data_IF_406488284993
#
_entry.id   IF_406488284993
#
_cell.length_a   1.000
_cell.length_b   1.000
_cell.length_c   1.000
_cell.angle_alpha   90.00
_cell.angle_beta   90.00
_cell.angle_gamma   90.00
#
_symmetry.space_group_name_H-M   'P 1'
#
loop_
_entity.id
_entity.type
_entity.pdbx_description
1 polymer ?
#
# COMPACT_ATOMS: atom_id res chain seq x y z
N UNK A 1 78.38 -71.12 -6.46
CA UNK A 1 78.19 -70.31 -6.89
C UNK A 1 77.82 -68.76 -7.02
N UNK A 2 78.55 -67.65 -7.01
CA UNK A 2 77.99 -66.16 -7.26
C UNK A 2 77.53 -65.51 -6.08
N UNK A 3 78.00 -64.92 -5.13
CA UNK A 3 78.25 -63.07 -5.21
C UNK A 3 77.40 -62.64 -3.93
N UNK A 4 77.76 -62.29 -2.90
CA UNK A 4 78.26 -60.97 -2.78
C UNK A 4 77.38 -59.80 -2.67
N UNK A 5 77.38 -59.06 -0.73
CA UNK A 5 77.71 -58.09 -0.70
C UNK A 5 75.95 -57.08 -0.66
N UNK A 6 75.67 -56.40 0.46
CA UNK A 6 76.18 -55.60 1.53
C UNK A 6 75.39 -54.91 1.93
N UNK A 7 74.20 -54.58 3.27
CA UNK A 7 74.25 -53.11 4.11
C UNK A 7 73.23 -52.02 2.96
N UNK A 8 71.94 -51.46 3.80
CA UNK A 8 72.14 -49.99 4.70
C UNK A 8 71.02 -50.01 4.30
N UNK A 9 70.81 -48.71 5.97
CA UNK A 9 70.29 -48.22 6.78
C UNK A 9 69.10 -47.49 6.38
N UNK A 10 67.89 -47.08 7.27
CA UNK A 10 67.05 -45.84 7.30
C UNK A 10 65.57 -46.28 6.69
N UNK A 11 64.67 -45.88 7.51
CA UNK A 11 64.56 -44.57 8.54
C UNK A 11 63.35 -44.38 8.56
N UNK A 12 62.31 -44.38 9.57
CA UNK A 12 60.76 -43.29 9.47
C UNK A 12 59.44 -43.96 8.94
N UNK A 13 58.76 -44.25 9.49
CA UNK A 13 57.18 -44.31 9.20
C UNK A 13 56.34 -44.23 10.16
N UNK A 14 55.67 -43.14 10.06
CA UNK A 14 54.62 -41.69 10.47
C UNK A 14 54.60 -41.11 9.22
N UNK A 15 53.18 -40.82 8.83
CA UNK A 15 52.44 -40.28 8.51
C UNK A 15 50.59 -40.60 7.89
N UNK A 16 50.03 -39.92 8.65
CA UNK A 16 48.52 -40.39 8.24
C UNK A 16 47.67 -39.13 6.88
N UNK A 17 47.44 -39.83 6.26
CA UNK A 17 46.29 -39.21 5.31
C UNK A 17 45.01 -38.94 6.09
N UNK A 18 44.60 -38.18 5.96
CA UNK A 18 43.14 -37.33 6.12
C UNK A 18 42.90 -36.90 4.87
N UNK A 19 42.25 -37.33 3.92
CA UNK A 19 41.33 -36.73 2.79
C UNK A 19 40.50 -35.85 2.85
N UNK A 20 40.32 -34.62 2.71
CA UNK A 20 40.02 -33.69 2.72
C UNK A 20 38.50 -33.80 2.39
N UNK A 21 37.49 -33.12 3.32
CA UNK A 21 35.82 -32.82 3.19
C UNK A 21 36.29 -31.85 2.48
N UNK A 22 35.46 -31.28 0.74
CA UNK A 22 35.25 -30.49 0.63
C UNK A 22 34.08 -29.30 1.14
N UNK A 23 34.70 -28.72 1.99
CA UNK A 23 33.68 -27.61 2.73
C UNK A 23 33.05 -26.88 1.13
N UNK A 24 32.51 -27.10 0.50
CA UNK A 24 31.58 -26.18 -0.89
C UNK A 24 30.71 -25.70 0.36
N UNK A 25 30.55 -24.95 1.26
CA UNK A 25 29.87 -23.89 1.71
C UNK A 25 29.67 -22.69 1.19
N UNK A 26 28.73 -21.68 0.65
CA UNK A 26 28.90 -20.21 0.20
C UNK A 26 29.63 -19.70 1.18
N UNK A 27 30.77 -18.80 0.56
CA UNK A 27 31.67 -18.38 1.74
C UNK A 27 30.75 -16.91 1.67
N UNK A 28 29.61 -16.81 2.85
CA UNK A 28 29.25 -15.50 3.24
C UNK A 28 30.48 -14.82 4.10
N UNK A 29 31.11 -13.91 2.98
CA UNK A 29 32.18 -12.72 3.84
C UNK A 29 31.57 -12.23 5.38
N UNK A 30 32.38 -13.03 6.17
CA UNK A 30 32.71 -12.38 7.47
C UNK A 30 32.75 -10.54 8.34
N UNK A 31 32.46 -10.67 6.68
CA UNK A 31 32.78 -8.98 6.51
C UNK A 31 31.61 -7.97 7.16
N UNK A 32 31.08 -7.22 7.27
CA UNK A 32 30.05 -6.33 8.37
C UNK A 32 29.54 -5.05 7.29
N UNK A 33 28.90 -4.58 7.21
CA UNK A 33 28.59 -2.63 6.69
C UNK A 33 27.73 -2.52 7.51
N UNK A 34 27.82 -1.18 8.05
CA UNK A 34 26.75 -0.19 8.71
C UNK A 34 25.54 0.78 7.92
N UNK A 35 24.21 0.59 8.12
CA UNK A 35 23.46 0.96 7.33
C UNK A 35 22.56 2.12 8.19
N UNK A 36 22.33 3.00 7.70
CA UNK A 36 21.23 4.70 8.07
C UNK A 36 19.99 4.14 7.21
N UNK A 37 19.01 4.16 8.25
CA UNK A 37 17.87 4.67 6.89
C UNK A 37 16.96 6.38 7.41
N UNK A 38 16.61 6.43 6.28
CA UNK A 38 15.73 7.93 5.87
C UNK A 38 14.68 7.57 5.61
N UNK A 39 13.50 7.97 6.15
CA UNK A 39 12.15 7.77 5.52
C UNK A 39 12.02 9.32 4.81
N UNK A 40 11.25 9.20 3.57
CA UNK A 40 10.69 10.34 3.14
C UNK A 40 9.37 10.27 2.63
N UNK A 41 8.08 11.12 2.92
CA UNK A 41 6.94 11.19 2.96
C UNK A 41 6.56 12.06 1.66
N UNK A 42 6.01 11.32 0.43
CA UNK A 42 6.05 12.08 -0.61
C UNK A 42 4.79 11.92 -0.86
N UNK A 43 3.59 11.80 0.22
CA UNK A 43 2.25 12.27 -0.50
C UNK A 43 1.83 13.34 -0.36
N UNK A 44 2.70 14.55 -0.41
CA UNK A 44 2.25 15.95 -0.61
C UNK A 44 2.60 16.17 -2.03
N UNK A 45 3.40 15.69 -2.50
CA UNK A 45 4.21 16.00 -4.13
C UNK A 45 3.25 14.49 -5.30
N UNK A 46 2.35 13.76 -4.71
CA UNK A 46 1.95 12.75 -5.30
C UNK A 46 0.41 13.90 -5.66
N UNK A 47 -0.10 14.60 -4.70
CA UNK A 47 -1.76 14.88 -4.16
C UNK A 47 -1.81 16.74 -4.14
N UNK A 48 -1.64 17.03 -4.80
CA UNK A 48 -1.77 18.53 -5.04
C UNK A 48 -2.89 19.14 -4.71
N UNK A 49 -3.81 18.58 -4.13
CA UNK A 49 -5.25 19.00 -3.99
C UNK A 49 -5.87 18.71 -2.32
N UNK A 50 -5.36 17.72 -1.90
CA UNK A 50 -5.48 16.93 -0.21
C UNK A 50 -5.02 17.69 0.52
N UNK A 51 -6.42 18.00 1.56
CA UNK A 51 -5.83 18.54 3.04
C UNK A 51 -4.34 17.29 3.40
N UNK A 52 -2.76 17.73 4.23
CA UNK A 52 -1.85 16.81 4.25
C UNK A 52 -2.73 15.69 5.20
N UNK A 53 -2.63 14.74 5.06
CA UNK A 53 -2.76 13.51 5.93
C UNK A 53 -2.25 13.65 7.29
N UNK A 54 -1.63 14.14 7.42
CA UNK A 54 -0.63 14.79 8.97
C UNK A 54 -0.44 13.45 9.54
N UNK A 55 -0.04 12.68 8.62
CA UNK A 55 0.74 11.68 8.96
C UNK A 55 2.13 12.23 9.82
N UNK A 56 3.16 11.34 10.88
CA UNK A 56 3.86 11.64 11.30
C UNK A 56 4.90 10.39 11.26
N UNK A 57 5.89 10.54 10.06
CA UNK A 57 6.65 10.09 9.82
C UNK A 57 7.68 9.19 11.06
N UNK A 58 7.59 9.75 12.13
CA UNK A 58 8.47 9.08 13.23
C UNK A 58 7.88 7.96 13.84
N UNK A 59 6.23 8.16 13.53
CA UNK A 59 5.66 6.84 13.78
C UNK A 59 5.68 5.87 12.98
N UNK A 60 6.03 6.08 11.87
CA UNK A 60 6.02 4.90 10.88
C UNK A 60 6.65 3.31 11.65
N UNK A 61 6.37 2.48 11.03
CA UNK A 61 6.62 1.22 11.34
C UNK A 61 7.73 0.45 10.32
N UNK A 62 8.98 0.11 10.51
CA UNK A 62 10.21 0.00 9.60
C UNK A 62 10.06 -1.34 9.68
N UNK A 63 10.38 -2.66 8.92
CA UNK A 63 11.18 -3.77 8.91
C UNK A 63 11.88 -3.90 7.61
N UNK A 64 13.25 -4.82 8.49
CA UNK A 64 14.29 -4.96 7.05
C UNK A 64 14.33 -6.39 7.56
N UNK A 65 14.69 -7.29 6.11
CA UNK A 65 14.50 -8.64 5.80
C UNK A 65 15.78 -8.91 4.64
N UNK A 66 16.36 -9.66 5.05
CA UNK A 66 17.50 -10.00 4.07
C UNK A 66 17.49 -11.64 3.31
N UNK A 67 16.30 -11.59 1.94
CA UNK A 67 15.37 -12.59 1.58
C UNK A 67 14.59 -12.53 2.21
N UNK A 68 14.03 -13.95 2.45
CA UNK A 68 12.86 -14.09 3.66
C UNK A 68 13.07 -14.19 5.03
N UNK A 69 14.70 -13.80 4.98
CA UNK A 69 14.92 -13.64 6.70
C UNK A 69 14.88 -12.37 7.64
N UNK A 70 14.35 -12.16 7.97
CA UNK A 70 13.73 -10.87 9.24
C UNK A 70 14.97 -10.71 10.27
N UNK A 71 15.82 -9.44 9.91
CA UNK A 71 16.50 -9.02 11.07
C UNK A 71 15.58 -8.09 12.06
N UNK A 72 14.64 -7.33 11.47
CA UNK A 72 13.16 -7.08 12.76
C UNK A 72 12.66 -6.43 11.68
N UNK A 73 11.15 -6.80 12.66
CA UNK A 73 9.62 -7.09 11.77
C UNK A 73 8.74 -5.37 11.51
N UNK A 74 9.46 -4.68 13.27
CA UNK A 74 8.40 -3.54 13.58
C UNK A 74 9.21 -2.53 14.55
N UNK A 75 10.01 -1.78 13.81
CA UNK A 75 10.54 -0.60 15.05
C UNK A 75 10.07 0.80 14.48
N UNK A 76 9.57 1.42 14.77
CA UNK A 76 9.64 2.98 14.89
C UNK A 76 10.56 3.10 14.37
N UNK A 77 10.01 4.44 13.13
CA UNK A 77 10.94 5.24 13.31
C UNK A 77 12.22 6.22 13.57
N UNK A 78 11.10 6.38 14.57
CA UNK A 78 11.91 7.52 15.49
C UNK A 78 12.91 6.48 16.48
N UNK A 79 12.98 5.09 17.16
CA UNK A 79 13.79 4.51 17.43
C UNK A 79 15.10 4.31 16.92
N UNK A 80 15.19 4.24 15.53
CA UNK A 80 16.51 3.71 14.65
C UNK A 80 16.60 5.15 13.83
N UNK A 81 15.84 5.93 13.68
CA UNK A 81 16.31 7.42 13.09
C UNK A 81 17.71 7.88 13.63
N UNK A 82 18.66 7.85 12.94
CA UNK A 82 19.98 8.27 13.11
C UNK A 82 21.07 7.74 13.46
N UNK A 83 20.30 6.45 13.91
CA UNK A 83 21.58 5.11 14.20
C UNK A 83 21.78 4.57 13.15
N UNK A 84 23.07 3.82 13.75
CA UNK A 84 23.32 2.29 13.02
C UNK A 84 22.78 1.13 12.64
N UNK A 85 23.04 0.12 11.56
CA UNK A 85 22.59 -1.12 12.05
C UNK A 85 23.84 -1.85 11.23
N UNK A 86 24.21 -2.71 12.37
CA UNK A 86 25.66 -3.93 11.61
C UNK A 86 24.85 -5.01 10.45
N UNK A 87 25.00 -5.14 9.62
CA UNK A 87 24.57 -6.32 8.91
C UNK A 87 25.65 -7.19 7.96
N UNK A 88 25.75 -8.51 8.16
CA UNK A 88 27.10 -9.13 7.19
C UNK A 88 26.62 -8.01 5.50
N UNK A 89 27.97 -8.12 4.87
CA UNK A 89 27.94 -7.91 3.69
C UNK A 89 26.99 -8.63 2.76
N UNK A 90 26.57 -8.08 1.73
CA UNK A 90 25.81 -8.78 0.47
C UNK A 90 24.86 -8.48 0.15
N UNK A 91 23.52 -8.95 -0.64
CA UNK A 91 23.04 -8.16 -1.78
C UNK A 91 21.48 -8.75 -0.41
N UNK A 92 20.56 -8.48 -1.41
CA UNK A 92 18.78 -8.72 -0.91
C UNK A 92 18.25 -8.54 0.67
N UNK A 93 18.60 -7.60 0.82
CA UNK A 93 18.35 -6.72 1.72
C UNK A 93 16.88 -5.92 1.22
N UNK A 94 16.19 -5.99 1.75
CA UNK A 94 14.73 -5.10 1.80
C UNK A 94 14.38 -4.16 2.70
N UNK A 95 14.30 -3.02 3.02
CA UNK A 95 14.05 -1.71 3.58
C UNK A 95 12.03 -1.70 3.35
N UNK A 96 11.11 -1.74 4.24
CA UNK A 96 10.03 -1.39 3.99
C UNK A 96 9.55 -0.22 5.29
N UNK A 97 8.67 0.41 5.22
CA UNK A 97 7.83 1.19 5.80
C UNK A 97 6.75 1.82 6.07
N UNK A 98 5.79 1.68 6.72
CA UNK A 98 4.28 1.85 6.68
C UNK A 98 3.88 2.55 7.88
N UNK A 99 2.71 3.27 7.94
CA UNK A 99 2.05 3.84 8.72
C UNK A 99 1.08 3.17 9.16
N UNK A 100 0.30 1.61 8.83
CA UNK A 100 -0.30 0.90 9.05
C UNK A 100 -0.37 -0.44 8.18
N UNK A 101 -0.72 -1.61 8.74
CA UNK A 101 -0.79 -2.79 8.18
C UNK A 101 -1.52 -2.89 6.74
N UNK A 102 -1.45 -3.57 5.98
CA UNK A 102 -2.72 -3.93 4.63
C UNK A 102 -3.61 -4.09 5.44
N UNK A 103 -4.00 -5.00 6.42
CA UNK A 103 -5.57 -5.50 7.33
C UNK A 103 -5.85 -4.10 7.57
N UNK A 104 -4.91 -3.25 8.54
CA UNK A 104 -5.33 -2.24 9.10
C UNK A 104 -5.95 -0.73 8.55
N UNK A 105 -5.55 -0.86 7.06
CA UNK A 105 -5.90 -0.18 6.14
C UNK A 105 -7.12 0.01 5.60
N UNK A 106 -7.99 -1.40 5.79
CA UNK A 106 -9.32 -1.62 5.89
C UNK A 106 -10.35 -1.72 6.72
N UNK A 107 -9.99 -2.58 7.70
CA UNK A 107 -10.70 -2.57 8.93
C UNK A 107 -10.55 -1.66 9.89
N UNK A 108 -10.13 -0.62 10.28
CA UNK A 108 -9.69 0.64 11.26
C UNK A 108 -11.12 1.78 10.65
N UNK A 109 -11.49 2.47 11.39
CA UNK A 109 -12.07 3.31 11.49
C UNK A 109 -14.43 2.66 11.76
N UNK A 110 -14.18 1.87 12.01
CA UNK A 110 -15.05 0.92 11.84
C UNK A 110 -15.50 0.20 10.13
N UNK A 111 -14.13 -0.38 9.86
CA UNK A 111 -14.47 -0.65 8.81
C UNK A 111 -14.06 0.51 7.43
N UNK A 112 -14.21 1.98 7.56
CA UNK A 112 -14.08 2.19 7.09
C UNK A 112 -12.54 2.67 5.89
N UNK A 113 -11.75 2.14 7.05
CA UNK A 113 -10.35 2.25 6.92
C UNK A 113 -9.08 3.48 7.14
N UNK A 114 -8.26 3.67 6.51
CA UNK A 114 -7.80 4.84 6.54
C UNK A 114 -6.50 4.72 5.68
N UNK A 115 -5.86 5.78 5.34
CA UNK A 115 -4.73 6.25 4.35
C UNK A 115 -3.91 5.08 4.68
N UNK A 116 -3.12 4.35 3.69
CA UNK A 116 -1.81 3.60 3.91
C UNK A 116 -1.14 4.50 3.23
N UNK A 117 -0.03 4.67 3.63
CA UNK A 117 1.37 4.88 2.95
C UNK A 117 1.95 4.05 3.50
N UNK A 118 2.71 3.66 2.55
CA UNK A 118 3.73 2.38 2.40
C UNK A 118 5.30 3.07 1.44
N UNK A 119 6.33 2.42 1.75
CA UNK A 119 7.28 2.09 1.18
C UNK A 119 8.86 1.48 1.00
N UNK A 120 9.12 0.72 -0.03
CA UNK A 120 10.11 -0.30 -0.24
C UNK A 120 11.44 0.38 -0.73
N UNK A 121 12.80 -0.64 -0.37
CA UNK A 121 13.84 -0.34 -1.34
C UNK A 121 14.79 -1.14 -0.79
N UNK A 122 15.32 -1.71 -2.28
CA UNK A 122 15.68 -3.00 -2.20
C UNK A 122 17.55 -2.60 -2.42
N UNK A 123 18.52 -2.96 -1.55
CA UNK A 123 19.94 -2.79 -1.16
C UNK A 123 20.58 -4.00 -0.88
N UNK A 124 22.18 -3.60 -1.18
CA UNK A 124 22.91 -4.20 -1.01
C UNK A 124 24.18 -3.63 -0.12
N UNK A 125 24.47 -4.21 0.99
CA UNK A 125 25.69 -3.69 2.48
C UNK A 125 26.40 -4.02 1.80
N UNK A 126 27.45 -3.24 1.92
CA UNK A 126 29.26 -3.32 1.24
C UNK A 126 30.22 -3.57 2.69
N UNK A 127 30.75 -4.37 2.40
CA UNK A 127 31.89 -4.57 3.38
C UNK A 127 32.31 -3.31 4.15
N UNK A 128 32.37 -2.81 5.53
CA UNK A 128 33.59 -1.89 6.00
C UNK A 128 33.10 -0.22 5.46
N UNK A 129 31.58 -0.36 4.91
CA UNK A 129 31.03 0.69 5.06
C UNK A 129 29.49 1.14 4.98
N UNK A 130 30.06 2.72 5.38
CA UNK A 130 28.41 3.38 6.21
C UNK A 130 27.46 3.40 4.72
N UNK A 131 26.30 3.05 4.85
CA UNK A 131 25.39 3.51 3.83
C UNK A 131 23.72 3.80 4.38
N UNK A 132 23.53 5.27 3.72
CA UNK A 132 22.16 5.78 3.68
C UNK A 132 21.23 4.85 3.04
N UNK A 133 20.39 4.44 3.65
CA UNK A 133 19.57 3.66 2.86
C UNK A 133 18.07 4.75 2.87
N UNK A 134 17.58 5.54 1.84
CA UNK A 134 16.18 6.62 1.65
C UNK A 134 14.69 5.33 1.09
N UNK A 135 13.98 4.95 1.92
CA UNK A 135 12.70 4.39 1.11
C UNK A 135 11.49 5.81 0.97
N UNK A 136 11.32 6.06 -0.05
CA UNK A 136 10.39 6.86 -0.38
C UNK A 136 9.06 5.96 -0.16
N UNK A 137 7.90 6.89 0.64
CA UNK A 137 6.73 6.30 1.20
C UNK A 137 5.40 6.94 0.61
N UNK A 138 4.83 6.60 -0.34
CA UNK A 138 3.95 7.05 -0.70
C UNK A 138 2.85 6.51 -0.24
N UNK A 139 1.31 6.72 -1.25
CA UNK A 139 -0.15 6.59 -0.77
C UNK A 139 -0.25 4.75 -1.63
N UNK A 140 -0.62 3.92 -1.05
CA UNK A 140 -0.31 2.42 -1.30
C UNK A 140 -2.21 2.44 -2.02
N UNK A 141 -2.76 2.87 -1.41
CA UNK A 141 -4.28 2.82 -0.83
C UNK A 141 -5.28 3.90 -2.05
N UNK A 142 -6.34 3.16 -2.14
CA UNK A 142 -7.49 4.44 -2.49
C UNK A 142 -8.30 4.88 -1.84
N UNK A 143 -9.05 6.00 -1.87
CA UNK A 143 -9.68 6.93 -1.08
C UNK A 143 -11.29 6.99 -2.09
N UNK A 144 -12.32 6.91 -1.06
CA UNK A 144 -13.28 7.17 -1.76
C UNK A 144 -14.44 7.98 -1.08
N UNK A 145 -15.00 9.15 -1.69
CA UNK A 145 -15.91 10.18 -1.12
C UNK A 145 -16.90 10.79 -1.65
N UNK A 146 -17.58 11.01 -1.28
CA UNK A 146 -19.04 11.47 -1.78
C UNK A 146 -19.63 12.69 -1.28
N UNK A 147 -20.25 13.11 -2.90
CA UNK A 147 -20.82 14.65 -2.33
C UNK A 147 -22.36 14.55 -3.43
N UNK A 148 -23.40 15.52 -2.18
CA UNK A 148 -24.25 15.42 -2.99
C UNK A 148 -24.53 16.90 -3.13
N UNK A 149 -25.40 17.45 -4.13
CA UNK A 149 -25.52 18.89 -4.86
C UNK A 149 -26.63 19.63 -3.28
N UNK A 150 -26.69 20.77 -3.25
CA UNK A 150 -27.12 21.74 -2.35
C UNK A 150 -29.00 21.43 -2.42
N UNK A 151 -29.46 21.19 -3.66
CA UNK A 151 -31.04 21.00 -4.56
C UNK A 151 -31.01 19.46 -3.79
N UNK A 152 -30.30 18.66 -3.77
CA UNK A 152 -30.37 17.01 -2.87
C UNK A 152 -30.58 17.12 -1.52
N UNK A 153 -29.25 17.66 -0.67
CA UNK A 153 -29.59 18.02 0.59
C UNK A 153 -30.80 19.04 1.25
N UNK A 154 -31.26 19.68 0.39
CA UNK A 154 -32.38 20.44 0.88
C UNK A 154 -34.01 20.18 0.50
N UNK A 155 -33.74 19.14 -0.66
CA UNK A 155 -35.15 19.11 -1.24
C UNK A 155 -35.53 17.14 -0.74
N UNK A 156 -34.41 16.64 -0.07
CA UNK A 156 -34.93 15.31 0.36
C UNK A 156 -34.45 14.67 1.87
N UNK A 157 -35.59 14.69 2.35
CA UNK A 157 -34.99 14.24 3.91
C UNK A 157 -33.90 12.26 3.81
N UNK A 158 -34.13 11.74 2.81
CA UNK A 158 -33.33 10.75 2.54
C UNK A 158 -32.60 10.22 1.35
N UNK A 159 -31.68 10.21 1.13
CA UNK A 159 -30.96 9.76 -0.03
C UNK A 159 -29.59 9.34 0.40
N UNK A 160 -29.30 8.43 -0.55
CA UNK A 160 -27.36 7.48 -0.79
C UNK A 160 -26.82 7.18 -1.39
N UNK A 161 -25.84 7.04 -1.35
CA UNK A 161 -25.48 5.45 -2.05
C UNK A 161 -24.63 4.34 -1.40
N UNK A 162 -24.77 3.63 -1.92
CA UNK A 162 -24.29 2.23 -1.07
C UNK A 162 -23.01 1.70 -1.89
N UNK A 163 -21.83 1.47 -1.25
CA UNK A 163 -20.37 1.19 -2.40
C UNK A 163 -19.38 0.32 -1.98
N UNK A 164 -19.47 -0.76 -2.84
CA UNK A 164 -18.69 -1.55 -1.97
C UNK A 164 -17.44 -2.49 -2.96
N UNK A 165 -15.96 -3.03 -2.86
CA UNK A 165 -15.45 -3.83 -3.73
C UNK A 165 -16.36 -5.08 -4.07
N UNK A 166 -16.20 -5.37 -5.32
CA UNK A 166 -16.86 -6.42 -5.76
C UNK A 166 -16.62 -8.09 -5.42
N UNK A 167 -15.34 -7.92 -4.80
CA UNK A 167 -14.33 -9.21 -3.98
C UNK A 167 -15.07 -9.11 -3.00
N UNK A 168 -15.22 -8.19 -2.60
CA UNK A 168 -15.28 -8.08 -0.73
C UNK A 168 -16.80 -7.31 -0.29
N UNK A 169 -18.05 -8.15 -0.83
CA UNK A 169 -19.67 -7.38 -1.07
C UNK A 169 -19.87 -7.03 0.53
N UNK A 170 -19.25 -8.04 1.72
CA UNK A 170 -19.45 -8.06 3.00
C UNK A 170 -19.36 -6.68 3.39
N UNK A 171 -17.88 -5.71 3.35
CA UNK A 171 -17.58 -4.45 3.59
C UNK A 171 -18.57 -3.20 2.58
N UNK A 172 -19.62 -2.77 3.27
CA UNK A 172 -20.47 -2.39 2.17
C UNK A 172 -20.89 -1.25 2.62
N UNK A 173 -20.43 0.39 2.32
CA UNK A 173 -20.54 1.67 2.42
C UNK A 173 -21.57 2.06 2.53
N UNK A 174 -22.39 2.48 3.35
CA UNK A 174 -24.00 3.73 2.99
C UNK A 174 -23.18 5.10 3.29
N UNK A 175 -23.14 5.95 2.33
CA UNK A 175 -22.59 7.62 2.26
C UNK A 175 -24.60 7.97 2.34
N UNK A 176 -24.64 8.65 3.16
CA UNK A 176 -26.13 9.32 3.71
C UNK A 176 -25.87 10.72 3.56
N UNK A 177 -27.22 11.21 4.08
CA UNK A 177 -27.81 12.65 4.74
C UNK A 177 -26.74 12.89 6.34
N UNK A 178 -26.31 11.92 6.79
CA UNK A 178 -26.26 11.96 8.18
C UNK A 178 -24.58 11.69 8.09
N UNK A 179 -23.74 10.96 7.00
CA UNK A 179 -22.59 10.79 7.24
C UNK A 179 -21.66 11.18 6.17
N UNK A 180 -22.30 11.65 4.77
CA UNK A 180 -21.42 11.50 3.33
C UNK A 180 -20.16 12.50 3.65
N UNK A 181 -20.28 14.08 4.19
CA UNK A 181 -19.64 14.85 4.40
C UNK A 181 -18.36 14.93 4.97
N UNK A 182 -17.64 13.77 5.48
CA UNK A 182 -16.92 13.91 6.97
C UNK A 182 -16.64 12.09 6.63
N UNK A 183 -17.12 11.34 5.97
CA UNK A 183 -16.56 9.98 6.01
C UNK A 183 -16.13 9.92 4.49
N UNK A 184 -15.03 8.87 4.50
CA UNK A 184 -14.10 8.66 3.97
C UNK A 184 -14.11 6.94 3.50
N UNK A 185 -13.87 6.00 2.66
CA UNK A 185 -13.99 4.78 2.58
C UNK A 185 -12.42 4.77 1.90
N UNK A 186 -12.10 3.62 2.07
CA UNK A 186 -10.43 3.33 1.84
C UNK A 186 -10.60 2.04 1.37
N UNK A 187 -10.07 1.65 0.74
CA UNK A 187 -9.94 0.31 -0.57
C UNK A 187 -8.27 0.38 -1.09
N UNK A 188 -7.94 -1.13 -0.37
CA UNK A 188 -6.40 -1.39 -0.70
C UNK A 188 -6.70 -1.92 -2.49
N UNK A 189 -5.67 -1.74 -3.42
CA UNK A 189 -6.26 -1.97 -4.78
C UNK A 189 -4.34 -2.28 -4.79
N UNK A 190 -4.65 -3.58 -5.81
CA UNK A 190 -3.15 -4.53 -6.01
C UNK A 190 -3.27 -4.13 -7.26
N UNK A 191 -2.96 -3.19 -8.24
CA UNK A 191 -3.10 -3.25 -9.64
C UNK A 191 -4.37 -2.52 -10.29
N UNK A 192 -6.18 -3.53 -10.46
CA UNK A 192 -6.76 -2.66 -10.34
C UNK A 192 -7.79 -3.65 -9.53
N UNK A 193 -8.91 -2.34 -9.03
CA UNK A 193 -10.04 -3.13 -8.16
C UNK A 193 -11.05 -2.87 -8.54
N UNK A 194 -12.43 -3.28 -8.86
CA UNK A 194 -14.09 -3.34 -9.15
C UNK A 194 -14.59 -2.59 -8.54
N UNK A 195 -14.89 -1.72 -8.08
CA UNK A 195 -16.18 -1.04 -7.12
C UNK A 195 -17.91 -1.30 -7.64
N UNK A 196 -18.65 -1.92 -7.06
CA UNK A 196 -20.15 -1.94 -7.53
C UNK A 196 -20.53 -0.49 -6.48
N UNK A 197 -21.29 0.05 -7.36
CA UNK A 197 -21.61 1.33 -6.26
C UNK A 197 -23.63 1.09 -6.50
N UNK A 198 -24.52 1.89 -6.24
CA UNK A 198 -25.95 1.87 -5.62
C UNK A 198 -26.18 2.99 -5.04
N UNK A 199 -26.48 3.96 -6.18
CA UNK A 199 -27.49 5.59 -6.03
C UNK A 199 -28.30 5.10 -5.83
N UNK A 200 -29.23 6.08 -4.40
CA UNK A 200 -30.94 5.82 -4.01
C UNK A 200 -31.25 7.42 -3.46
N UNK A 201 -32.04 7.51 -4.54
CA UNK A 201 -33.16 8.94 -3.98
C UNK A 201 -34.33 8.83 -4.23
N UNK A 202 -35.25 9.45 -3.31
CA UNK A 202 -36.81 9.25 -2.97
C UNK A 202 -37.61 9.30 -4.67
N UNK A 203 -38.83 8.99 -4.57
CA UNK A 203 -39.33 8.93 -5.96
C UNK A 203 -39.65 10.43 -6.28
N UNK A 204 -39.19 10.59 -7.61
CA UNK A 204 -39.94 9.40 -8.30
C UNK A 204 -38.66 8.40 -8.88
N UNK A 205 -37.45 8.90 -8.44
CA UNK A 205 -35.87 8.40 -8.98
C UNK A 205 -35.82 6.99 -8.88
N UNK A 206 -35.73 6.33 -9.37
CA UNK A 206 -35.03 4.64 -9.65
C UNK A 206 -34.15 4.38 -9.16
N UNK A 207 -33.83 3.58 -8.37
CA UNK A 207 -31.92 3.30 -8.37
C UNK A 207 -31.25 3.21 -8.82
N UNK A 208 -29.91 3.77 -9.11
CA UNK A 208 -28.80 3.47 -10.34
C UNK A 208 -28.00 2.57 -9.93
N UNK A 209 -27.59 1.56 -10.51
CA UNK A 209 -26.46 0.68 -10.25
C UNK A 209 -25.50 0.56 -10.94
N UNK A 210 -24.53 0.48 -10.79
CA UNK A 210 -23.19 0.59 -11.76
C UNK A 210 -21.70 0.04 -11.35
N UNK A 211 -20.66 -0.48 -11.75
CA UNK A 211 -19.43 -0.45 -11.33
C UNK A 211 -18.01 0.48 -11.83
N UNK A 212 -17.04 1.09 -11.18
CA UNK A 212 -16.05 1.63 -11.30
C UNK A 212 -14.38 0.64 -11.48
N UNK A 213 -13.84 1.18 -11.88
CA UNK A 213 -12.48 0.53 -12.06
C UNK A 213 -11.72 1.30 -11.20
N UNK A 214 -10.77 0.93 -9.97
CA UNK A 214 -10.70 1.80 -9.30
C UNK A 214 -8.60 0.96 -9.69
N UNK A 215 -8.22 2.36 -9.97
CA UNK A 215 -6.31 1.80 -9.41
C UNK A 215 -5.75 2.55 -8.08
N UNK A 216 -4.82 1.81 -7.79
CA UNK A 216 -4.35 2.42 -6.61
C UNK A 216 -3.71 3.72 -6.49
N UNK A 217 -3.59 4.58 -5.20
CA UNK A 217 -3.40 5.92 -4.60
C UNK A 217 -4.11 6.92 -5.24
N UNK A 218 -5.20 7.05 -5.69
CA UNK A 218 -6.17 6.99 -6.11
C UNK A 218 -7.11 7.77 -5.64
N UNK A 219 -7.68 9.17 -5.38
CA UNK A 219 -8.57 9.60 -4.40
C UNK A 219 -10.19 9.69 -5.63
N UNK A 220 -10.68 9.15 -5.38
CA UNK A 220 -12.39 9.07 -6.00
C UNK A 220 -13.43 10.18 -5.26
N UNK A 221 -14.07 10.68 -5.61
CA UNK A 221 -14.99 11.59 -5.78
C UNK A 221 -16.82 11.09 -6.25
N UNK A 222 -17.35 10.86 -5.93
CA UNK A 222 -18.93 10.53 -6.06
C UNK A 222 -19.44 11.63 -6.30
N UNK A 223 -19.91 12.56 -6.79
CA UNK A 223 -20.68 13.34 -7.07
C UNK A 223 -22.07 13.44 -7.42
N UNK A 224 -22.90 13.52 -6.91
CA UNK A 224 -24.65 13.42 -7.44
C UNK A 224 -25.25 14.37 -7.37
N UNK A 225 -25.40 14.68 -8.58
CA UNK A 225 -26.45 16.14 -8.69
C UNK A 225 -27.69 16.16 -9.56
N UNK A 226 -28.70 17.29 -8.94
CA UNK A 226 -29.87 17.39 -9.62
C UNK A 226 -29.97 18.68 -10.53
N UNK A 227 -29.89 18.63 -12.18
CA UNK A 227 -30.05 20.10 -12.51
C UNK A 227 -31.35 19.83 -13.53
N UNK A 228 -31.68 20.87 -13.43
CA UNK A 228 -33.30 21.53 -13.94
C UNK A 228 -34.64 22.17 -13.02
N UNK A 229 -35.87 22.31 -13.64
CA UNK A 229 -36.36 22.53 -12.69
C UNK A 229 -37.44 21.29 -12.09
N UNK A 230 -38.58 21.78 -11.26
CA UNK A 230 -39.30 20.65 -10.87
C UNK A 230 -40.59 19.60 -12.16
N UNK A 231 -40.06 20.21 -13.15
CA UNK A 231 -40.96 19.61 -14.62
C UNK A 231 -39.85 19.19 -15.40
N UNK A 232 -38.65 19.12 -15.27
CA UNK A 232 -37.40 18.46 -16.60
C UNK A 232 -36.40 18.20 -15.77
N UNK A 233 -36.24 17.75 -14.60
CA UNK A 233 -34.78 17.64 -13.34
C UNK A 233 -34.04 16.17 -14.30
N UNK A 234 -32.76 16.58 -14.44
CA UNK A 234 -31.85 15.20 -14.86
C UNK A 234 -31.35 15.15 -13.50
N UNK A 235 -30.80 13.93 -13.13
CA UNK A 235 -29.91 13.47 -12.19
C UNK A 235 -28.77 13.32 -12.93
N UNK A 236 -27.52 13.60 -12.73
CA UNK A 236 -26.06 13.42 -13.00
C UNK A 236 -25.23 12.96 -11.70
N UNK A 237 -24.85 11.92 -12.07
CA UNK A 237 -23.08 11.48 -11.45
C UNK A 237 -21.85 11.32 -12.22
N UNK A 238 -21.04 12.46 -11.40
CA UNK A 238 -20.18 12.76 -12.00
C UNK A 238 -18.86 12.02 -11.15
N UNK A 239 -17.86 11.64 -11.39
CA UNK A 239 -16.83 10.68 -11.19
C UNK A 239 -15.70 11.34 -11.32
N UNK A 240 -15.09 12.16 -10.21
CA UNK A 240 -13.81 12.78 -10.20
C UNK A 240 -12.72 11.77 -9.72
N UNK A 241 -11.46 12.01 -10.05
CA UNK A 241 -10.15 11.17 -10.06
C UNK A 241 -9.13 12.14 -9.58
N UNK A 242 -8.78 12.32 -8.39
CA UNK A 242 -7.71 13.18 -8.27
C UNK A 242 -7.79 14.79 -8.83
N UNK A 243 -9.44 15.01 -8.61
CA UNK A 243 -9.81 16.09 -8.69
C UNK A 243 -10.13 16.84 -10.53
N UNK A 244 -9.75 16.12 -11.09
CA UNK A 244 -9.75 15.80 -12.25
C UNK A 244 -11.84 14.80 -12.87
N UNK A 245 -12.67 15.66 -13.49
CA UNK A 245 -13.51 14.89 -14.06
C UNK A 245 -13.49 13.41 -14.89
N UNK A 246 -13.73 12.56 -14.47
CA UNK A 246 -13.08 11.11 -15.08
C UNK A 246 -14.47 10.75 -16.19
N UNK A 247 -15.38 10.86 -15.39
CA UNK A 247 -16.68 10.18 -15.66
C UNK A 247 -18.08 10.81 -15.80
N UNK A 248 -19.47 11.29 -16.32
CA UNK A 248 -20.02 11.72 -16.25
C UNK A 248 -21.67 11.00 -16.75
N UNK A 249 -22.28 10.65 -15.86
CA UNK A 249 -23.39 9.53 -16.04
C UNK A 249 -25.06 10.45 -16.14
N UNK A 250 -25.56 10.09 -16.97
CA UNK A 250 -26.66 10.68 -16.46
C UNK A 250 -28.19 9.67 -16.46
N UNK A 251 -28.67 9.30 -14.92
CA UNK A 251 -28.47 8.95 -14.47
C UNK A 251 -30.39 8.67 -14.70
N UNK A 252 -31.26 9.41 -15.80
CA UNK A 252 -32.75 9.57 -15.77
C UNK A 252 -32.31 9.77 -16.95
N UNK A 253 -33.83 8.70 -17.58
CA UNK A 253 -34.72 9.32 -18.56
C UNK A 253 -36.16 10.20 -17.89
N UNK A 254 -36.17 11.55 -18.71
CA UNK A 254 -36.71 12.21 -18.41
C UNK A 254 -38.17 11.75 -17.56
N UNK A 255 -38.25 12.29 -16.36
CA UNK A 255 -39.53 11.85 -15.51
C UNK A 255 -40.67 13.45 -16.36
N UNK A 256 -41.69 13.19 -16.42
CA UNK A 256 -42.50 14.16 -16.93
C UNK A 256 -43.59 13.95 -15.30
N UNK A 257 -43.70 14.95 -15.18
CA UNK A 257 -44.65 14.22 -13.61
C UNK A 257 -46.26 14.59 -13.74
N UNK A 258 -46.32 14.22 -15.30
CA UNK A 258 -48.20 14.36 -15.35
C UNK A 258 -48.73 13.19 -16.44
N UNK A 259 -46.88 11.96 -16.62
CA UNK A 259 -48.03 11.21 -17.34
C UNK A 259 -48.64 10.08 -16.16
#
# INVERSE_FOLDING_TARGET
>A
MNKKILYILSLTGLLSFSACSNDNSPVHSNETGEIRFSLVDTTEVEITTRASLNLDVNEFSVSLNRGDTPIFTSRKYKDIAGTTISCSAGPNYLLKAENCTEAEAESKNSNWGQARVYGEESFTVVANETNTVTVNCGLANSSVSVDFSDYIVSSFDNYSIDIYATDASSRTFKFDETNYKFKTAYFNVNGTRELSYTVTLPSPYQPYTDTLSMEPSKSYKFSIKIDGDSTNSTVTLGIIVDGTLSEEVILTESINPYA
#
